data_IF_650383918405
#
_entry.id   IF_650383918405
#
_cell.length_a   1.000
_cell.length_b   1.000
_cell.length_c   1.000
_cell.angle_alpha   90.00
_cell.angle_beta   90.00
_cell.angle_gamma   90.00
#
_symmetry.space_group_name_H-M   'P 1'
#
loop_
_entity.id
_entity.type
_entity.pdbx_description
1 polymer ?
#
# COMPACT_ATOMS: atom_id res chain seq x y z
N UNK A 1 2.67 41.40 13.70
CA UNK A 1 3.04 40.36 13.57
C UNK A 1 4.13 39.83 13.58
N UNK A 2 4.94 39.46 13.96
CA UNK A 2 6.81 38.97 13.72
C UNK A 2 5.79 37.70 14.23
N UNK A 3 6.03 36.62 13.45
CA UNK A 3 6.29 34.53 13.68
C UNK A 3 7.54 34.17 13.94
N UNK A 4 8.39 34.45 15.34
CA UNK A 4 9.35 33.81 15.48
C UNK A 4 8.84 32.34 15.20
N UNK A 5 10.20 31.86 14.33
CA UNK A 5 10.35 30.41 14.04
C UNK A 5 10.86 29.83 14.83
N UNK A 6 10.11 29.03 15.70
CA UNK A 6 10.38 28.14 16.84
C UNK A 6 11.70 27.35 16.67
N UNK A 7 12.90 27.28 16.72
CA UNK A 7 14.15 26.92 16.16
C UNK A 7 14.12 25.24 16.86
N UNK A 8 14.46 24.16 16.32
CA UNK A 8 14.17 22.60 16.96
C UNK A 8 15.60 22.60 16.87
N UNK A 9 16.14 22.11 18.49
CA UNK A 9 17.41 21.00 18.28
C UNK A 9 17.27 20.06 17.70
N UNK A 10 18.66 19.95 17.13
CA UNK A 10 18.85 18.66 16.54
C UNK A 10 18.77 17.12 17.16
N UNK A 11 18.50 16.81 18.59
CA UNK A 11 17.76 16.07 19.04
C UNK A 11 16.50 16.12 19.52
N UNK A 12 15.58 17.44 18.99
CA UNK A 12 14.41 17.23 18.72
C UNK A 12 13.47 17.01 17.78
N UNK A 13 14.52 17.58 16.41
CA UNK A 13 14.74 17.47 15.37
C UNK A 13 14.58 15.74 14.71
N UNK A 14 15.68 15.20 15.49
CA UNK A 14 16.02 13.52 15.51
C UNK A 14 14.48 12.67 16.24
N UNK A 15 14.16 13.03 17.27
CA UNK A 15 13.49 12.73 17.93
C UNK A 15 12.06 12.62 17.13
N UNK A 16 11.78 13.35 16.79
CA UNK A 16 10.46 13.93 15.41
C UNK A 16 10.84 12.96 14.42
N UNK A 17 11.72 12.76 13.78
CA UNK A 17 12.35 11.64 12.98
C UNK A 17 11.88 10.72 12.96
N UNK A 18 12.22 9.83 14.23
CA UNK A 18 12.14 8.93 14.56
C UNK A 18 10.91 8.35 14.96
N UNK A 19 10.12 9.03 15.75
CA UNK A 19 8.38 8.91 16.31
C UNK A 19 7.92 8.61 15.00
N UNK A 20 7.85 9.53 13.99
CA UNK A 20 7.04 9.68 12.97
C UNK A 20 7.27 8.19 12.03
N UNK A 21 8.33 7.97 11.80
CA UNK A 21 9.25 6.55 11.21
C UNK A 21 8.83 5.25 11.88
N UNK A 22 8.74 5.33 13.28
CA UNK A 22 8.49 4.34 13.94
C UNK A 22 6.92 4.12 13.89
N UNK A 23 6.01 5.27 14.03
CA UNK A 23 4.72 5.39 14.09
C UNK A 23 4.15 4.67 12.44
N UNK A 24 4.89 5.44 11.60
CA UNK A 24 4.53 4.75 10.19
C UNK A 24 4.90 3.59 9.74
N UNK A 25 6.16 2.80 10.42
CA UNK A 25 6.21 1.33 10.31
C UNK A 25 5.12 0.92 10.99
N UNK A 26 4.95 1.20 12.14
CA UNK A 26 3.38 -0.02 12.62
C UNK A 26 2.64 0.10 11.83
N UNK A 27 1.97 1.19 11.62
CA UNK A 27 0.50 1.06 10.11
C UNK A 27 0.75 0.33 9.37
N UNK A 28 2.40 0.23 8.56
CA UNK A 28 2.53 -0.35 7.35
C UNK A 28 2.80 -1.96 8.25
N UNK A 29 3.04 -2.14 9.11
CA UNK A 29 2.87 -3.52 9.59
C UNK A 29 1.73 -4.33 9.66
N UNK A 30 1.28 -3.69 10.39
CA UNK A 30 -0.19 -3.79 10.53
C UNK A 30 -1.38 -3.94 9.47
N UNK A 31 -1.00 -2.97 8.31
CA UNK A 31 -1.75 -3.39 6.69
C UNK A 31 -1.09 -4.73 6.54
N UNK A 32 0.22 -4.92 6.36
CA UNK A 32 0.73 -5.97 5.72
C UNK A 32 -0.13 -6.97 6.60
N UNK A 33 0.26 -7.84 8.20
CA UNK A 33 -0.47 -8.51 8.65
C UNK A 33 -1.80 -8.78 8.44
N UNK A 34 -2.91 -7.61 7.58
CA UNK A 34 -4.02 -7.82 7.84
C UNK A 34 -4.38 -8.46 6.39
N UNK A 35 -3.37 -7.75 5.16
CA UNK A 35 -3.30 -8.23 3.96
C UNK A 35 -2.99 -9.98 3.81
N UNK A 36 -1.91 -10.04 5.03
CA UNK A 36 -1.14 -11.76 4.83
C UNK A 36 -2.79 -12.27 5.57
N UNK A 37 -3.19 -12.17 6.57
CA UNK A 37 -4.28 -13.00 7.40
C UNK A 37 -5.49 -12.92 6.21
N UNK A 38 -6.07 -12.03 5.18
CA UNK A 38 -7.35 -11.60 4.29
C UNK A 38 -6.73 -12.96 3.46
N UNK A 39 -5.74 -13.17 3.09
CA UNK A 39 -5.23 -13.94 1.84
C UNK A 39 -4.55 -14.99 2.72
N UNK A 40 -4.19 -14.86 3.78
CA UNK A 40 -3.18 -16.56 3.94
C UNK A 40 -3.63 -17.68 3.57
N UNK A 41 -4.57 -18.48 3.25
CA UNK A 41 -5.25 -19.32 2.18
C UNK A 41 -4.90 -19.10 0.60
N UNK A 42 -4.37 -17.74 0.49
CA UNK A 42 -4.50 -17.10 -1.28
C UNK A 42 -4.37 -17.93 -2.05
N UNK A 43 -5.24 -18.31 -2.77
CA UNK A 43 -5.24 -18.93 -4.03
C UNK A 43 -5.55 -18.28 -5.57
N UNK A 44 -4.36 -18.44 -6.25
CA UNK A 44 -4.00 -17.69 -7.25
C UNK A 44 -4.52 -18.31 -8.55
N UNK A 45 -5.69 -17.47 -9.30
CA UNK A 45 -6.25 -17.66 -9.92
C UNK A 45 -5.92 -17.05 -11.49
N UNK A 46 -6.22 -16.93 -12.47
CA UNK A 46 -6.08 -16.11 -14.31
C UNK A 46 -7.49 -15.88 -14.32
N UNK A 47 -7.63 -14.55 -14.32
CA UNK A 47 -8.76 -13.77 -14.89
C UNK A 47 -8.77 -12.79 -15.98
N UNK A 48 -9.73 -12.48 -16.71
CA UNK A 48 -9.95 -12.18 -17.95
C UNK A 48 -10.84 -10.83 -17.20
N UNK A 49 -10.03 -9.70 -18.06
CA UNK A 49 -10.27 -8.24 -17.34
C UNK A 49 -11.45 -8.21 -18.63
N UNK A 50 -12.80 -7.74 -18.60
CA UNK A 50 -13.91 -7.96 -18.94
C UNK A 50 -14.17 -6.46 -19.14
N UNK A 51 -13.93 -5.52 -18.45
CA UNK A 51 -14.79 -3.89 -18.88
C UNK A 51 -13.17 -3.25 -18.27
N UNK A 52 -12.95 -2.44 -18.58
CA UNK A 52 -12.62 -1.12 -18.13
C UNK A 52 -13.44 0.24 -18.53
N UNK A 53 -13.72 0.32 -17.19
CA UNK A 53 -14.98 1.35 -16.74
C UNK A 53 -14.40 2.65 -16.42
N UNK A 54 -14.33 3.89 -16.95
CA UNK A 54 -14.41 5.22 -16.20
C UNK A 54 -15.69 6.02 -15.65
N UNK A 55 -15.46 5.94 -14.35
CA UNK A 55 -16.68 6.50 -13.48
C UNK A 55 -15.82 7.63 -12.82
N UNK A 56 -16.63 8.45 -13.00
CA UNK A 56 -16.53 9.69 -12.32
C UNK A 56 -17.25 10.23 -11.06
N UNK A 57 -16.95 10.08 -10.04
CA UNK A 57 -16.96 11.02 -8.47
C UNK A 57 -18.30 12.01 -8.44
N UNK A 58 -18.85 12.47 -7.76
CA UNK A 58 -19.63 13.35 -7.53
C UNK A 58 -18.81 14.65 -7.17
N UNK A 59 -17.37 14.39 -6.94
CA UNK A 59 -16.79 15.60 -6.99
C UNK A 59 -15.94 15.87 -8.18
N UNK A 60 -16.07 15.36 -9.17
CA UNK A 60 -15.80 15.36 -10.39
C UNK A 60 -14.67 14.80 -10.61
N UNK A 61 -13.77 13.78 -9.75
CA UNK A 61 -12.56 13.06 -10.20
C UNK A 61 -13.42 11.55 -10.64
N UNK A 62 -12.43 11.60 -11.48
CA UNK A 62 -12.33 10.50 -12.59
C UNK A 62 -11.64 9.18 -12.48
N UNK A 63 -12.16 7.99 -12.17
CA UNK A 63 -11.36 6.75 -11.81
C UNK A 63 -11.82 6.05 -12.50
N UNK A 64 -10.48 5.07 -12.64
CA UNK A 64 -10.91 3.58 -13.86
C UNK A 64 -11.13 2.71 -12.94
N UNK A 65 -12.10 1.87 -13.19
CA UNK A 65 -12.81 0.59 -12.50
C UNK A 65 -12.74 -0.52 -13.29
N UNK A 66 -11.84 -0.86 -12.97
CA UNK A 66 -11.96 -2.54 -13.87
C UNK A 66 -12.32 -4.22 -13.61
N UNK A 67 -13.08 -4.57 -14.22
CA UNK A 67 -14.29 -5.66 -14.28
C UNK A 67 -13.40 -6.86 -14.59
N UNK A 68 -13.53 -8.02 -13.99
CA UNK A 68 -12.35 -9.31 -13.79
C UNK A 68 -13.77 -10.03 -13.52
N UNK A 69 -13.29 -11.22 -14.28
CA UNK A 69 -14.28 -12.54 -14.79
C UNK A 69 -12.94 -13.72 -14.64
N UNK A 70 -13.47 -14.85 -13.85
CA UNK A 70 -12.79 -15.91 -13.27
C UNK A 70 -13.25 -17.21 -13.53
N UNK A 71 -12.90 -18.51 -12.70
CA UNK A 71 -13.28 -19.36 -12.43
C UNK A 71 -12.73 -19.79 -11.35
N UNK A 72 -13.24 -20.69 -9.91
CA UNK A 72 -12.44 -21.01 -9.15
C UNK A 72 -13.44 -22.33 -8.98
N UNK A 73 -12.86 -23.08 -8.33
CA UNK A 73 -13.43 -24.47 -8.13
C UNK A 73 -15.02 -24.71 -8.74
N UNK A 74 -14.83 -24.43 -10.38
CA UNK A 74 -15.84 -24.49 -11.09
C UNK A 74 -17.09 -23.74 -11.10
N UNK A 75 -17.11 -22.88 -9.95
CA UNK A 75 -18.13 -21.59 -9.94
C UNK A 75 -17.06 -20.27 -11.24
N UNK A 76 -17.73 -19.76 -11.85
CA UNK A 76 -17.30 -18.62 -12.70
C UNK A 76 -17.92 -17.10 -11.63
N UNK A 77 -17.07 -16.27 -11.66
CA UNK A 77 -17.44 -15.62 -10.95
C UNK A 77 -16.96 -14.22 -12.26
N UNK A 78 -18.38 -13.61 -12.00
CA UNK A 78 -18.30 -12.41 -13.32
C UNK A 78 -18.73 -10.86 -12.39
N UNK A 79 -18.19 -9.91 -13.44
CA UNK A 79 -18.37 -9.20 -12.82
C UNK A 79 -17.80 -8.50 -11.87
N UNK A 80 -16.61 -9.11 -11.34
CA UNK A 80 -16.09 -8.61 -10.14
C UNK A 80 -14.93 -7.34 -10.06
N UNK A 81 -15.51 -6.30 -9.34
CA UNK A 81 -14.58 -5.38 -9.32
C UNK A 81 -13.20 -5.42 -8.86
N UNK A 82 -12.30 -4.68 -9.47
CA UNK A 82 -10.95 -5.01 -9.27
C UNK A 82 -10.29 -3.60 -9.10
N UNK A 83 -9.95 -2.91 -8.00
CA UNK A 83 -9.74 -0.87 -7.41
C UNK A 83 -7.81 -1.15 -7.92
N UNK A 84 -7.24 -1.84 -8.44
CA UNK A 84 -5.77 -1.55 -9.25
C UNK A 84 -6.05 -1.77 -10.60
N UNK A 85 -6.46 -0.32 -10.85
CA UNK A 85 -5.63 -0.11 -12.53
C UNK A 85 -4.27 0.24 -12.78
N UNK A 86 -4.20 -0.47 -13.53
CA UNK A 86 -2.44 -0.13 -14.35
C UNK A 86 -3.26 0.42 -16.23
N UNK A 87 -1.95 1.58 -16.31
CA UNK A 87 -2.16 2.09 -17.82
C UNK A 87 -1.87 1.02 -18.88
N UNK A 88 -1.18 -0.63 -18.44
CA UNK A 88 -0.72 -1.59 -19.38
C UNK A 88 -2.04 -2.01 -19.18
N UNK A 89 -3.23 -1.86 -18.67
CA UNK A 89 -4.14 -3.02 -19.08
C UNK A 89 -5.26 -2.92 -20.20
N UNK A 90 -5.52 -3.99 -20.83
CA UNK A 90 -6.67 -3.92 -22.04
C UNK A 90 -7.69 -4.63 -21.93
N UNK A 91 -8.65 -4.62 -22.03
CA UNK A 91 -9.84 -5.60 -22.47
C UNK A 91 -9.37 -6.85 -22.85
N UNK A 92 -9.90 -7.80 -22.46
CA UNK A 92 -9.44 -9.44 -23.06
C UNK A 92 -8.10 -9.69 -22.58
N UNK A 93 -7.32 -8.91 -21.62
CA UNK A 93 -5.97 -9.35 -20.86
C UNK A 93 -6.58 -10.31 -19.74
N UNK A 94 -5.79 -11.30 -20.17
CA UNK A 94 -5.54 -12.21 -18.76
C UNK A 94 -4.26 -11.73 -17.68
N UNK A 95 -4.97 -11.83 -16.57
CA UNK A 95 -3.99 -11.02 -15.15
C UNK A 95 -4.44 -12.01 -13.97
N UNK A 96 -3.17 -12.29 -13.38
CA UNK A 96 -3.09 -13.38 -12.57
C UNK A 96 -3.82 -12.39 -11.03
N UNK A 97 -4.04 -13.04 -10.71
CA UNK A 97 -5.07 -12.49 -8.99
C UNK A 97 -4.98 -13.45 -7.77
N UNK A 98 -4.77 -12.68 -6.59
CA UNK A 98 -4.73 -13.27 -5.22
C UNK A 98 -6.37 -13.01 -5.05
N UNK A 99 -7.22 -14.47 -4.81
CA UNK A 99 -8.14 -14.71 -4.41
C UNK A 99 -8.11 -14.91 -2.69
N UNK A 100 -9.57 -14.45 -1.80
CA UNK A 100 -9.57 -15.33 -0.55
C UNK A 100 -10.37 -16.34 -0.53
N UNK A 101 -9.71 -18.20 -0.66
CA UNK A 101 -10.91 -19.04 -0.75
C UNK A 101 -11.94 -18.83 0.08
N UNK A 102 -11.51 -18.64 1.32
CA UNK A 102 -13.05 -18.19 2.33
C UNK A 102 -14.11 -17.02 1.61
N UNK A 103 -14.00 -16.26 0.46
CA UNK A 103 -14.92 -15.20 0.22
C UNK A 103 -13.86 -15.09 -1.35
N UNK A 104 -14.17 -15.87 -2.35
CA UNK A 104 -14.06 -15.93 -3.39
C UNK A 104 -13.59 -14.10 -4.38
N UNK A 105 -14.90 -14.14 -3.95
CA UNK A 105 -15.47 -12.39 -4.89
C UNK A 105 -14.71 -11.13 -4.20
N UNK A 106 -13.48 -11.58 -2.96
CA UNK A 106 -12.57 -10.76 -2.68
C UNK A 106 -11.19 -10.94 -3.39
N UNK A 107 -10.58 -10.14 -4.43
CA UNK A 107 -9.31 -10.20 -5.58
C UNK A 107 -8.73 -8.84 -4.95
N UNK A 108 -7.09 -9.27 -4.83
CA UNK A 108 -6.10 -8.40 -4.94
C UNK A 108 -5.25 -8.63 -6.43
N UNK A 109 -4.56 -7.77 -6.41
CA UNK A 109 -3.32 -8.20 -7.59
C UNK A 109 -1.92 -8.95 -6.36
N UNK A 110 -1.29 -9.49 -7.58
CA UNK A 110 -0.52 -10.54 -6.54
C UNK A 110 0.64 -9.41 -6.38
N UNK A 111 0.70 -8.39 -6.94
CA UNK A 111 1.91 -6.89 -7.14
C UNK A 111 1.64 -5.90 -6.40
N UNK A 112 0.20 -5.65 -6.16
CA UNK A 112 -0.20 -4.35 -5.61
C UNK A 112 0.36 -3.87 -4.05
N UNK A 113 -0.06 -4.91 -3.22
CA UNK A 113 0.27 -4.68 -1.97
C UNK A 113 1.88 -5.20 -1.34
N UNK A 114 2.40 -6.26 -2.25
CA UNK A 114 3.68 -6.57 -1.77
C UNK A 114 4.99 -5.27 -2.48
N UNK A 115 4.32 -4.03 -3.48
CA UNK A 115 5.02 -3.52 -4.04
C UNK A 115 4.83 -2.34 -2.81
N UNK A 116 3.82 -1.73 -2.87
CA UNK A 116 3.08 -1.25 -1.35
C UNK A 116 3.97 -0.77 -0.38
N UNK A 117 3.90 -1.96 0.39
CA UNK A 117 5.01 -2.73 1.57
C UNK A 117 6.12 -2.55 1.39
N UNK A 118 6.86 -2.66 0.23
CA UNK A 118 8.24 -2.26 -0.05
C UNK A 118 8.99 -1.00 -0.12
N UNK A 119 7.92 -0.07 -0.74
CA UNK A 119 8.18 1.18 -0.78
C UNK A 119 7.93 1.70 0.62
N UNK A 120 6.63 1.39 1.39
CA UNK A 120 6.87 2.00 3.18
C UNK A 120 8.08 1.61 3.83
N UNK A 121 8.28 0.36 3.08
CA UNK A 121 9.56 -0.14 4.29
C UNK A 121 10.73 0.75 3.98
N UNK A 122 10.73 1.13 2.75
CA UNK A 122 12.28 1.69 2.32
C UNK A 122 11.83 3.71 2.96
N UNK A 123 10.72 3.80 2.96
CA UNK A 123 10.72 5.51 3.78
C UNK A 123 10.81 5.36 4.96
N UNK A 124 9.63 4.29 5.94
CA UNK A 124 9.99 4.22 7.32
C UNK A 124 11.71 3.97 7.87
N UNK A 125 12.37 3.18 6.87
CA UNK A 125 13.58 3.16 7.11
C UNK A 125 14.42 4.29 6.55
N UNK A 126 14.13 5.24 5.93
CA UNK A 126 14.41 6.66 5.72
C UNK A 126 14.60 7.79 6.82
N UNK A 127 13.50 7.35 7.23
CA UNK A 127 13.00 8.45 8.35
C UNK A 127 13.77 8.02 9.87
N UNK A 128 13.68 6.81 10.04
CA UNK A 128 14.38 6.40 11.15
C UNK A 128 15.56 6.32 11.46
N UNK A 129 16.56 5.94 10.06
CA UNK A 129 17.81 6.32 10.24
C UNK A 129 18.26 7.65 10.41
N UNK A 130 17.75 8.51 9.83
CA UNK A 130 18.12 10.00 9.84
C UNK A 130 17.51 10.60 11.13
N UNK A 131 16.37 9.94 11.99
CA UNK A 131 16.19 10.39 12.97
C UNK A 131 17.76 9.78 14.18
N UNK A 132 18.02 8.83 13.72
CA UNK A 132 19.21 7.95 15.14
C UNK A 132 20.01 8.87 14.50
N UNK A 133 20.88 9.30 13.27
CA UNK A 133 22.33 9.86 13.00
C UNK A 133 21.78 11.17 13.81
N UNK A 134 20.89 12.16 13.85
CA UNK A 134 20.65 13.17 14.33
C UNK A 134 20.67 13.21 15.49
N UNK A 135 20.34 11.59 16.37
CA UNK A 135 20.62 12.05 17.84
C UNK A 135 21.49 11.09 17.98
N UNK A 136 22.33 10.32 17.28
CA UNK A 136 23.73 10.23 17.56
C UNK A 136 24.53 11.57 17.26
N UNK A 137 24.72 12.54 16.46
CA UNK A 137 25.47 13.52 16.68
C UNK A 137 25.08 15.01 17.65
N UNK A 138 23.80 14.76 17.80
CA UNK A 138 23.45 15.73 19.53
C UNK A 138 23.88 15.31 20.13
N UNK A 139 24.49 14.05 21.03
CA UNK A 139 25.38 13.61 21.74
C UNK A 139 26.93 14.50 21.97
N UNK A 140 26.84 14.96 23.19
CA UNK A 140 28.08 15.68 23.47
C UNK A 140 29.22 14.56 23.67
N UNK A 141 30.29 14.37 23.14
CA UNK A 141 30.91 13.30 22.99
C UNK A 141 31.79 13.99 23.90
N UNK A 142 31.65 12.43 25.12
CA UNK A 142 32.05 12.42 26.43
C UNK A 142 33.73 12.20 26.07
N UNK A 143 34.36 12.91 26.60
CA UNK A 143 35.88 12.90 26.52
C UNK A 143 35.96 12.32 27.77
#
# INVERSE_FOLDING_TARGET
>A
MRVEAIQLTPLQEGLIFLITGTILLIAALFACIQSSVEFSSGATVTAEIEQIRRETTGDGEDHHVVYVRYTYEGVTYDHIPLYSYSASMREGDSIELLINPANPRRVDTTWGMPFLFALFMIICSFFIVRGLLFIVHARPQRK
#
